data_IF_849789582250
#
_entry.id   IF_849789582250
#
_cell.length_a   1.000
_cell.length_b   1.000
_cell.length_c   1.000
_cell.angle_alpha   90.00
_cell.angle_beta   90.00
_cell.angle_gamma   90.00
#
_symmetry.space_group_name_H-M   'P 1'
#
loop_
_entity.id
_entity.type
_entity.pdbx_description
1 polymer ?
#
# COMPACT_ATOMS: atom_id res chain seq x y z
N UNK A 1 23.17 -0.47 -10.44
CA UNK A 1 21.55 -0.71 -10.32
C UNK A 1 20.39 -0.57 -11.59
N UNK A 2 19.95 -1.45 -11.83
CA UNK A 2 19.21 -1.11 -13.15
C UNK A 2 18.42 0.26 -13.32
N UNK A 3 18.57 1.32 -14.55
CA UNK A 3 18.06 2.62 -14.33
C UNK A 3 16.47 2.20 -14.11
N UNK A 4 15.98 1.61 -14.66
CA UNK A 4 13.91 1.38 -14.18
C UNK A 4 13.92 1.43 -13.07
N UNK A 5 15.05 0.44 -11.77
CA UNK A 5 14.87 0.33 -10.48
C UNK A 5 15.54 1.40 -9.66
N UNK A 6 16.25 2.19 -10.27
CA UNK A 6 16.20 3.70 -9.98
C UNK A 6 15.44 4.89 -9.81
N UNK A 7 14.79 4.82 -10.94
CA UNK A 7 13.31 5.72 -11.12
C UNK A 7 12.27 4.87 -10.43
N UNK A 8 11.40 3.94 -10.30
CA UNK A 8 10.54 3.49 -9.97
C UNK A 8 11.39 3.81 -7.87
N UNK A 9 12.11 3.31 -7.81
CA UNK A 9 12.49 3.62 -6.20
C UNK A 9 12.57 5.31 -5.73
N UNK A 10 13.66 6.04 -6.72
CA UNK A 10 13.16 7.98 -6.51
C UNK A 10 11.53 7.98 -6.75
N UNK A 11 10.39 7.34 -7.40
CA UNK A 11 9.41 7.85 -7.47
C UNK A 11 8.69 7.59 -6.04
N UNK A 12 9.10 6.06 -5.69
CA UNK A 12 8.26 5.92 -4.24
C UNK A 12 8.50 6.75 -3.16
N UNK A 13 9.78 7.48 -3.02
CA UNK A 13 10.18 8.31 -2.26
C UNK A 13 9.73 10.05 -2.27
N UNK A 14 9.49 10.03 -3.52
CA UNK A 14 8.33 11.36 -3.99
C UNK A 14 6.79 11.08 -3.61
N UNK A 15 6.83 9.93 -3.89
CA UNK A 15 4.96 9.50 -3.44
C UNK A 15 4.94 9.76 -2.21
N UNK A 16 5.60 9.02 -1.45
CA UNK A 16 5.42 9.17 -0.08
C UNK A 16 5.42 10.06 0.60
N UNK A 17 6.41 11.46 0.74
CA UNK A 17 7.04 12.77 0.53
C UNK A 17 5.43 13.28 0.48
N UNK A 18 5.34 13.88 -0.41
CA UNK A 18 3.73 14.66 -0.46
C UNK A 18 2.81 13.95 -0.24
N UNK A 19 2.41 12.22 -0.03
CA UNK A 19 1.08 11.73 0.32
C UNK A 19 1.36 11.98 2.24
N UNK A 20 2.68 11.80 2.76
CA UNK A 20 3.18 12.41 4.19
C UNK A 20 2.57 13.47 4.38
N UNK A 21 2.72 14.30 3.55
CA UNK A 21 2.08 16.13 4.08
C UNK A 21 0.77 16.46 3.59
N UNK A 22 0.25 15.51 2.64
CA UNK A 22 -1.17 15.45 2.77
C UNK A 22 -1.92 15.57 4.24
N UNK A 23 -1.50 14.08 4.91
CA UNK A 23 -1.68 13.62 6.08
C UNK A 23 -1.37 14.86 7.03
N UNK A 24 -0.15 14.85 7.41
CA UNK A 24 0.15 15.71 7.90
C UNK A 24 -0.95 17.37 8.19
N UNK A 25 -0.90 18.11 6.85
CA UNK A 25 -1.64 19.00 6.80
C UNK A 25 -3.31 18.93 7.55
N UNK A 26 -3.86 17.76 6.67
CA UNK A 26 -5.46 17.65 7.00
C UNK A 26 -4.91 17.04 8.89
N UNK A 27 -4.24 16.77 9.07
CA UNK A 27 -4.45 16.40 10.56
C UNK A 27 -4.50 17.87 11.35
N UNK A 28 -3.48 18.31 10.78
CA UNK A 28 -3.09 19.71 11.54
C UNK A 28 -4.21 20.67 11.61
N UNK A 29 -4.94 20.67 10.17
CA UNK A 29 -6.49 21.15 10.12
C UNK A 29 -7.35 20.75 11.29
N UNK A 30 -7.86 19.37 11.04
CA UNK A 30 -8.89 19.13 12.35
C UNK A 30 -8.09 19.39 13.33
N UNK A 31 -6.83 19.28 13.83
CA UNK A 31 -6.82 20.04 15.28
C UNK A 31 -7.18 21.38 15.42
N UNK A 32 -7.10 22.70 14.63
CA UNK A 32 -7.52 23.76 14.98
C UNK A 32 -8.96 24.28 14.07
N UNK A 33 -9.51 22.95 13.35
CA UNK A 33 -11.07 23.00 13.01
C UNK A 33 -11.49 22.21 13.22
N UNK A 34 -11.90 21.44 14.05
CA UNK A 34 -12.61 20.01 14.54
C UNK A 34 -13.91 20.31 14.29
N UNK A 35 -14.07 19.17 12.75
CA UNK A 35 -15.32 18.67 12.19
C UNK A 35 -15.60 17.57 11.54
N UNK A 36 -16.87 17.14 11.35
CA UNK A 36 -16.94 16.34 9.91
C UNK A 36 -16.51 16.48 8.96
N UNK A 37 -16.04 17.45 8.44
CA UNK A 37 -15.24 17.46 6.93
C UNK A 37 -13.73 17.13 7.46
N UNK A 38 -13.17 18.00 8.25
CA UNK A 38 -11.98 17.53 8.97
C UNK A 38 -11.58 15.75 9.01
N UNK A 39 -12.49 15.12 9.96
CA UNK A 39 -11.97 13.93 9.81
C UNK A 39 -12.06 13.07 8.42
N UNK A 40 -13.32 13.45 7.54
CA UNK A 40 -13.37 12.29 6.40
C UNK A 40 -12.24 12.68 5.41
N UNK A 41 -11.45 14.19 5.51
CA UNK A 41 -10.76 14.97 4.82
C UNK A 41 -9.03 13.85 5.54
N UNK A 42 -8.62 13.54 6.73
CA UNK A 42 -7.68 13.16 7.38
C UNK A 42 -7.91 11.71 6.61
N UNK A 43 -9.34 10.82 6.65
CA UNK A 43 -9.68 9.70 6.75
C UNK A 43 -8.71 9.37 4.91
N UNK A 44 -9.38 10.06 3.72
CA UNK A 44 -9.01 10.22 2.81
C UNK A 44 -7.55 10.31 2.80
N UNK A 45 -7.18 11.18 3.08
CA UNK A 45 -5.81 11.70 3.05
C UNK A 45 -4.49 10.60 3.28
N UNK A 46 -5.19 9.68 4.40
CA UNK A 46 -4.41 8.40 5.23
C UNK A 46 -4.87 7.24 4.00
N UNK A 47 -5.91 6.87 3.31
CA UNK A 47 -5.62 6.23 2.42
C UNK A 47 -5.07 6.54 1.19
N UNK A 48 -5.31 7.64 0.99
CA UNK A 48 -4.14 7.88 -0.29
C UNK A 48 -2.91 7.29 -0.32
N UNK A 49 -2.25 7.73 0.82
CA UNK A 49 -0.89 7.68 1.62
C UNK A 49 -0.82 6.02 1.33
N UNK A 50 -1.82 5.21 2.17
CA UNK A 50 -1.56 3.91 1.93
C UNK A 50 -2.15 2.57 1.01
N UNK A 51 -2.91 3.26 0.10
CA UNK A 51 -2.96 3.03 -1.35
C UNK A 51 -1.70 3.55 -2.05
N UNK A 52 -1.45 4.72 -1.76
CA UNK A 52 -0.21 4.92 -3.47
C UNK A 52 1.73 4.24 -2.74
N UNK A 53 1.29 4.14 -1.10
CA UNK A 53 3.09 3.70 -0.87
C UNK A 53 2.37 2.02 -1.42
N UNK A 54 1.92 1.68 -1.43
CA UNK A 54 1.59 0.04 -1.65
C UNK A 54 1.59 0.04 -3.33
N UNK A 55 0.95 0.99 -4.03
CA UNK A 55 1.24 0.72 -5.37
C UNK A 55 2.64 1.10 -5.88
N UNK A 56 3.19 2.28 -4.92
CA UNK A 56 4.87 1.87 -5.48
C UNK A 56 5.64 1.17 -4.93
N UNK A 57 5.52 -0.12 -3.99
CA UNK A 57 5.94 -1.01 -3.72
C UNK A 57 5.74 -2.12 -5.07
N UNK A 58 4.84 -1.99 -5.69
CA UNK A 58 4.31 -2.78 -6.91
C UNK A 58 5.61 -2.55 -8.27
N UNK A 59 5.51 -1.07 -8.09
CA UNK A 59 6.26 -0.88 -9.04
C UNK A 59 7.82 -1.23 -8.90
N UNK A 60 8.25 -0.71 -7.46
CA UNK A 60 9.80 -1.22 -7.71
C UNK A 60 10.18 -3.13 -7.57
N UNK A 61 9.02 -2.97 -7.09
CA UNK A 61 9.25 -5.00 -7.43
C UNK A 61 9.24 -5.42 -9.02
N UNK A 62 7.96 -4.91 -9.49
CA UNK A 62 7.79 -5.15 -11.14
C UNK A 62 9.42 -4.42 -11.82
N UNK A 63 9.70 -3.50 -11.22
CA UNK A 63 11.16 -3.09 -12.06
C UNK A 63 12.13 -3.94 -12.12
N UNK A 64 12.29 -4.20 -10.62
CA UNK A 64 13.50 -5.83 -10.36
C UNK A 64 12.99 -7.04 -10.94
N UNK A 65 11.73 -7.16 -11.49
CA UNK A 65 11.14 -8.17 -11.74
C UNK A 65 11.61 -8.25 -13.77
N UNK A 66 11.54 -7.05 -13.81
CA UNK A 66 11.41 -6.57 -15.45
C UNK A 66 13.27 -6.56 -15.57
N UNK A 67 14.13 -6.41 -14.61
CA UNK A 67 15.66 -6.23 -14.41
C UNK A 67 16.21 -8.09 -13.94
N UNK A 68 15.43 -8.91 -13.55
CA UNK A 68 15.68 -10.15 -13.20
C UNK A 68 14.69 -10.56 -12.86
N UNK A 69 14.15 -11.48 -14.36
CA UNK A 69 12.91 -12.09 -14.21
C UNK A 69 12.57 -13.48 -13.12
N UNK A 70 13.83 -13.76 -12.68
CA UNK A 70 13.53 -15.28 -11.56
C UNK A 70 13.32 -14.58 -10.08
N UNK A 71 13.32 -13.45 -9.70
CA UNK A 71 13.06 -12.55 -8.63
C UNK A 71 11.17 -13.17 -8.13
N UNK A 72 10.60 -13.29 -9.11
CA UNK A 72 9.21 -12.97 -9.13
C UNK A 72 8.62 -14.45 -9.90
N UNK A 73 7.32 -15.21 -9.68
CA UNK A 73 6.74 -15.89 -10.89
C UNK A 73 6.15 -14.98 -11.49
N UNK A 74 5.13 -16.08 -12.70
CA UNK A 74 4.32 -15.51 -13.30
C UNK A 74 3.18 -14.97 -12.67
N UNK A 75 2.99 -15.71 -12.13
CA UNK A 75 1.64 -15.24 -11.19
C UNK A 75 1.54 -14.05 -10.48
N UNK A 76 2.93 -14.27 -9.56
CA UNK A 76 2.96 -12.76 -9.25
C UNK A 76 2.66 -11.43 -9.94
N UNK A 77 4.38 -11.54 -11.02
CA UNK A 77 4.08 -10.29 -11.82
C UNK A 77 2.83 -10.18 -12.71
N UNK A 78 1.59 -10.93 -12.39
CA UNK A 78 0.30 -10.74 -13.16
C UNK A 78 -0.60 -9.63 -12.30
N UNK A 79 -0.53 -10.60 -11.14
CA UNK A 79 -1.53 -9.88 -10.05
C UNK A 79 -0.54 -8.42 -9.95
N UNK A 80 0.79 -8.50 -9.93
CA UNK A 80 1.34 -6.44 -9.58
C UNK A 80 1.14 -5.76 -10.66
N UNK A 81 0.71 -6.66 -11.78
CA UNK A 81 -0.09 -5.76 -13.24
C UNK A 81 -1.21 -5.61 -12.99
N UNK A 82 -2.28 -5.38 -12.16
CA UNK A 82 -4.00 -6.01 -12.23
C UNK A 82 -4.37 -6.02 -13.43
N UNK A 83 -3.65 -6.79 -14.37
CA UNK A 83 -4.44 -6.99 -15.41
C UNK A 83 -5.04 -8.41 -15.33
N UNK A 84 -5.85 -8.79 -15.89
CA UNK A 84 -6.12 -10.32 -15.92
C UNK A 84 -6.46 -10.73 -17.72
N UNK A 85 -6.46 -11.54 -18.26
CA UNK A 85 -6.10 -12.09 -19.76
C UNK A 85 -7.42 -13.07 -19.82
N UNK A 86 -8.37 -12.53 -20.86
CA UNK A 86 -9.44 -13.28 -21.58
C UNK A 86 -9.17 -13.17 -22.94
N UNK A 87 -9.82 -14.76 -23.29
CA UNK A 87 -10.33 -15.18 -24.76
C UNK A 87 -11.63 -14.35 -25.12
N UNK A 88 -11.43 -13.12 -26.22
CA UNK A 88 -12.69 -13.10 -26.85
C UNK A 88 -13.10 -13.99 -28.06
N UNK A 89 -14.54 -14.19 -28.09
CA UNK A 89 -15.37 -14.91 -29.23
C UNK A 89 -14.17 -15.22 -30.53
N UNK A 90 -13.42 -14.29 -30.65
CA UNK A 90 -12.73 -14.74 -31.86
C UNK A 90 -11.27 -15.73 -31.37
N UNK A 91 -11.05 -16.15 -30.04
CA UNK A 91 -9.71 -16.58 -29.82
C UNK A 91 -8.59 -15.50 -29.52
N UNK A 92 -9.01 -14.37 -29.13
CA UNK A 92 -7.73 -13.43 -28.99
C UNK A 92 -7.47 -12.76 -28.08
N UNK A 93 -6.07 -13.03 -27.44
CA UNK A 93 -6.38 -12.55 -25.83
C UNK A 93 -6.64 -10.85 -25.89
N UNK A 94 -7.10 -10.83 -24.82
CA UNK A 94 -7.73 -9.35 -24.12
C UNK A 94 -7.57 -9.10 -22.81
N UNK A 95 -6.78 -8.18 -22.73
CA UNK A 95 -6.73 -7.54 -21.58
C UNK A 95 -7.71 -7.11 -20.61
N UNK A 96 -7.92 -7.09 -19.44
CA UNK A 96 -8.64 -6.45 -18.52
C UNK A 96 -8.50 -6.04 -17.36
N UNK A 97 -8.84 -4.97 -16.78
CA UNK A 97 -8.13 -4.49 -15.39
C UNK A 97 -9.06 -5.11 -13.97
N UNK A 98 -7.88 -5.90 -13.19
CA UNK A 98 -8.42 -6.72 -12.12
C UNK A 98 -8.21 -5.98 -10.87
N UNK A 99 -8.54 -4.77 -10.73
CA UNK A 99 -8.52 -4.50 -9.18
C UNK A 99 -8.44 -5.21 -7.89
N UNK A 100 -7.33 -5.98 -7.34
CA UNK A 100 -7.43 -6.18 -6.25
C UNK A 100 -8.18 -5.24 -4.71
N UNK A 101 -8.73 -6.47 -3.66
CA UNK A 101 -9.20 -5.91 -2.82
C UNK A 101 -7.77 -5.17 -2.12
N UNK A 102 -8.77 -4.16 -1.06
CA UNK A 102 -7.35 -3.36 -0.53
C UNK A 102 -6.15 -4.21 0.22
N UNK A 103 -6.87 -4.32 1.20
CA UNK A 103 -6.07 -5.37 2.55
C UNK A 103 -4.99 -6.55 1.68
N UNK A 104 -5.86 -7.29 1.00
CA UNK A 104 -4.68 -8.69 0.23
C UNK A 104 -3.96 -8.12 -0.61
N UNK A 105 -4.27 -6.62 -1.59
CA UNK A 105 -3.44 -5.94 -2.04
C UNK A 105 -2.23 -5.73 -1.41
N UNK A 106 -2.28 -5.00 -0.08
CA UNK A 106 -1.47 -4.66 1.06
C UNK A 106 -0.22 -5.47 1.18
N UNK A 107 -0.95 -6.06 1.55
CA UNK A 107 0.12 -7.70 1.77
C UNK A 107 0.84 -8.27 1.47
N UNK A 108 -0.01 -8.18 -0.21
CA UNK A 108 0.81 -8.90 -1.65
C UNK A 108 2.15 -8.07 -1.89
N UNK A 109 1.69 -6.99 -1.79
CA UNK A 109 2.68 -5.87 -2.42
C UNK A 109 3.37 -5.75 -1.19
N UNK A 110 3.45 -5.45 -0.06
CA UNK A 110 4.61 -5.58 1.09
C UNK A 110 5.47 -7.00 1.13
N UNK A 111 4.58 -8.31 0.21
CA UNK A 111 5.18 -9.65 0.23
C UNK A 111 6.53 -9.40 -1.11
N UNK A 112 6.09 -9.18 -2.01
CA UNK A 112 6.97 -8.66 -3.13
C UNK A 112 7.78 -7.86 -3.16
N UNK A 113 7.86 -6.88 -2.77
CA UNK A 113 8.80 -5.81 -2.33
C UNK A 113 9.84 -6.63 -1.39
N UNK A 114 9.61 -6.87 -0.03
CA UNK A 114 10.61 -7.61 0.74
C UNK A 114 11.63 -8.83 -0.25
N UNK A 115 10.68 -9.64 -1.10
CA UNK A 115 11.32 -10.78 -1.74
C UNK A 115 12.25 -10.15 -3.21
N UNK A 116 12.21 -9.14 -3.49
CA UNK A 116 12.84 -8.88 -4.94
C UNK A 116 14.25 -7.74 -4.05
N UNK A 117 14.26 -7.73 -2.81
CA UNK A 117 15.38 -7.07 -1.95
C UNK A 117 16.08 -8.38 -1.39
N UNK A 118 15.53 -9.99 -1.47
CA UNK A 118 16.14 -11.38 -0.69
C UNK A 118 15.61 -11.33 0.36
N UNK A 119 14.66 -10.80 1.22
CA UNK A 119 14.18 -11.05 2.54
C UNK A 119 13.16 -11.55 2.31
N UNK A 120 12.54 -12.07 3.34
CA UNK A 120 11.35 -12.44 3.97
C UNK A 120 10.43 -11.75 4.57
N UNK A 121 9.20 -11.46 4.49
CA UNK A 121 8.38 -10.76 5.39
C UNK A 121 6.81 -11.30 5.20
N UNK A 122 6.08 -11.30 6.48
CA UNK A 122 4.85 -11.50 6.85
C UNK A 122 4.12 -10.45 7.69
N UNK A 123 3.71 -9.49 6.99
CA UNK A 123 2.62 -8.89 7.81
C UNK A 123 2.03 -9.47 9.60
N UNK A 124 2.48 -8.75 10.38
CA UNK A 124 1.30 -9.34 11.59
C UNK A 124 -0.04 -8.60 11.89
N UNK A 125 -1.04 -10.24 10.98
CA UNK A 125 -2.44 -10.09 11.26
C UNK A 125 -3.22 -10.62 12.62
N UNK A 126 -2.22 -10.44 13.89
CA UNK A 126 -2.87 -11.48 15.05
C UNK A 126 -3.23 -10.07 15.98
N UNK A 127 -2.97 -9.24 15.85
CA UNK A 127 -2.86 -7.85 17.10
C UNK A 127 -4.03 -7.05 16.39
N UNK A 128 -4.30 -6.44 17.70
CA UNK A 128 -5.42 -5.49 17.68
C UNK A 128 -5.53 -4.38 16.76
N UNK A 129 -3.97 -3.57 15.89
CA UNK A 129 -3.89 -2.74 15.03
C UNK A 129 -4.29 -3.62 14.11
N UNK A 130 -4.03 -4.63 13.60
CA UNK A 130 -4.75 -5.55 12.38
C UNK A 130 -6.44 -5.27 12.42
N UNK A 131 -7.45 -5.54 13.12
CA UNK A 131 -8.38 -5.37 13.74
C UNK A 131 -9.10 -4.01 13.22
N UNK A 132 -8.27 -3.14 14.26
CA UNK A 132 -8.48 -1.71 13.64
C UNK A 132 -8.59 -1.34 12.15
N UNK A 133 -7.61 -1.84 11.66
CA UNK A 133 -7.47 -1.27 10.11
C UNK A 133 -8.36 -2.07 9.24
N UNK A 134 -9.40 -3.58 9.72
CA UNK A 134 -10.15 -3.55 9.05
C UNK A 134 -11.40 -3.05 9.19
N UNK A 135 -11.41 -2.77 10.84
CA UNK A 135 -12.69 -1.74 10.55
C UNK A 135 -11.97 0.19 10.09
N UNK A 136 -11.22 0.26 9.81
CA UNK A 136 -10.76 1.43 8.50
C UNK A 136 -11.08 1.25 6.97
N UNK A 137 -10.43 0.37 6.60
CA UNK A 137 -11.24 -0.23 5.68
C UNK A 137 -12.78 -0.02 5.29
N UNK A 138 -13.15 -0.33 6.69
CA UNK A 138 -14.64 -0.70 5.98
C UNK A 138 -15.24 1.01 6.63
N UNK A 139 -14.80 1.95 7.18
CA UNK A 139 -14.79 3.10 7.46
C UNK A 139 -14.51 3.66 6.09
N UNK A 140 -13.70 3.86 5.19
CA UNK A 140 -13.13 4.16 3.93
C UNK A 140 -14.09 3.73 2.66
N UNK A 141 -14.55 2.57 2.84
CA UNK A 141 -15.82 2.17 1.64
C UNK A 141 -17.10 2.64 2.26
N UNK A 142 -17.18 3.16 2.98
CA UNK A 142 -18.50 4.20 3.59
C UNK A 142 -18.40 5.60 3.26
N UNK A 143 -16.84 6.23 3.05
CA UNK A 143 -16.24 7.61 2.52
C UNK A 143 -16.33 7.92 1.29
N UNK A 144 -16.54 6.55 0.66
CA UNK A 144 -16.23 7.05 -1.10
C UNK A 144 -17.42 6.59 -1.31
N UNK A 145 -18.06 5.45 -1.03
CA UNK A 145 -19.70 4.82 -1.69
C UNK A 145 -20.46 4.66 -0.34
N UNK A 146 -20.90 6.24 -0.59
CA UNK A 146 -21.74 6.63 0.48
C UNK A 146 -23.11 5.68 0.03
N UNK A 147 -23.63 5.04 0.68
CA UNK A 147 -25.19 4.45 0.77
C UNK A 147 -26.31 5.11 1.41
N UNK A 148 -25.40 6.15 2.59
CA UNK A 148 -26.46 6.89 3.34
C UNK A 148 -25.74 8.08 3.97
N UNK A 149 -26.42 8.78 4.56
CA UNK A 149 -25.89 9.97 5.46
C UNK A 149 -25.19 9.46 6.85
N UNK A 150 -25.52 8.36 7.05
CA UNK A 150 -24.68 8.03 8.29
C UNK A 150 -23.31 6.95 7.85
N UNK A 151 -23.50 6.94 6.78
CA UNK A 151 -21.53 6.76 6.40
C UNK A 151 -20.70 7.64 6.14
N UNK A 152 -20.99 9.50 6.67
CA UNK A 152 -20.34 10.15 6.36
C UNK A 152 -20.70 10.67 8.13
N UNK A 153 -20.60 9.72 8.50
CA UNK A 153 -20.77 10.45 10.08
C UNK A 153 -19.66 9.68 11.09
N UNK A 154 -18.92 10.28 11.47
CA UNK A 154 -17.68 9.65 11.58
C UNK A 154 -17.66 9.96 13.08
N UNK A 155 -17.18 8.85 14.02
CA UNK A 155 -17.69 8.89 15.44
C UNK A 155 -16.08 8.66 16.52
N UNK A 156 -16.53 9.29 17.47
CA UNK A 156 -14.86 9.27 18.10
C UNK A 156 -14.16 7.38 17.99
N UNK A 157 -14.92 6.80 17.71
CA UNK A 157 -14.59 5.55 17.86
C UNK A 157 -13.98 5.00 16.68
N UNK A 158 -14.53 5.98 15.54
CA UNK A 158 -13.91 5.77 13.79
C UNK A 158 -12.50 6.39 14.04
N UNK A 159 -12.51 7.39 15.10
CA UNK A 159 -11.01 8.43 14.88
C UNK A 159 -10.12 6.94 15.85
N UNK A 160 -10.70 6.38 16.84
CA UNK A 160 -9.57 5.64 17.57
C UNK A 160 -9.01 4.45 16.67
N UNK A 161 -10.18 4.16 15.90
CA UNK A 161 -9.68 2.39 15.40
C UNK A 161 -8.98 3.18 14.32
N UNK A 162 -9.27 4.39 13.50
CA UNK A 162 -8.15 4.85 12.22
C UNK A 162 -7.17 5.22 13.09
N UNK A 163 -6.67 5.89 14.19
CA UNK A 163 -5.10 5.80 14.76
C UNK A 163 -4.63 4.75 15.10
N UNK A 164 -5.46 3.87 15.47
CA UNK A 164 -4.83 2.54 15.44
C UNK A 164 -4.47 1.83 14.45
N UNK A 165 -4.71 1.75 13.21
CA UNK A 165 -4.97 1.24 12.18
C UNK A 165 -3.95 1.88 11.78
N UNK A 166 -3.69 3.00 11.39
CA UNK A 166 -2.52 4.10 11.15
C UNK A 166 -1.11 3.78 11.95
N UNK A 167 -1.15 3.66 13.17
CA UNK A 167 -0.12 3.32 13.87
C UNK A 167 0.50 1.75 13.83
N UNK A 168 -0.43 0.80 13.25
CA UNK A 168 -0.25 -0.75 13.14
C UNK A 168 0.20 -0.61 11.99
N UNK A 169 -0.30 0.27 10.64
CA UNK A 169 0.69 -0.34 9.27
C UNK A 169 1.64 0.57 9.41
N UNK A 170 2.14 2.07 9.61
CA UNK A 170 3.28 2.60 9.95
C UNK A 170 4.38 1.36 10.73
N UNK A 171 4.42 0.64 11.62
CA UNK A 171 4.94 0.06 12.43
C UNK A 171 5.45 -1.31 11.24
N UNK A 172 4.44 -1.81 10.21
CA UNK A 172 4.56 -3.09 9.44
C UNK A 172 5.12 -2.20 7.98
N UNK A 173 5.03 -0.78 8.11
CA UNK A 173 5.55 -0.72 6.74
C UNK A 173 7.26 -0.01 7.13
N UNK A 174 7.70 0.23 8.19
CA UNK A 174 8.85 0.26 9.19
C UNK A 174 9.50 -1.16 9.25
N UNK A 175 8.97 -2.07 9.62
CA UNK A 175 9.22 -3.86 9.50
C UNK A 175 9.85 -3.94 8.34
N UNK A 176 9.29 -3.81 7.54
CA UNK A 176 9.26 -3.89 6.03
C UNK A 176 10.78 -3.52 5.61
N UNK A 177 10.94 -2.34 5.89
CA UNK A 177 12.09 -1.34 4.89
C UNK A 177 13.01 -1.72 6.00
N UNK A 178 13.07 -2.07 7.18
CA UNK A 178 13.97 -2.28 8.01
C UNK A 178 14.76 -4.08 7.16
N UNK A 179 14.01 -4.90 6.92
CA UNK A 179 14.02 -6.28 6.55
C UNK A 179 14.70 -6.46 5.46
N UNK A 180 14.45 -5.09 4.51
CA UNK A 180 14.90 -5.16 3.08
C UNK A 180 16.62 -4.54 3.12
N UNK A 181 16.36 -3.78 4.02
CA UNK A 181 17.99 -2.50 4.20
C UNK A 181 18.79 -4.26 4.85
N UNK A 182 18.28 -4.78 5.55
CA UNK A 182 19.55 -5.64 6.62
C UNK A 182 19.91 -6.67 5.23
N UNK A 183 18.91 -7.06 4.27
CA UNK A 183 18.95 -7.90 3.07
C UNK A 183 20.03 -7.40 2.26
N UNK A 184 19.93 -6.37 1.98
CA UNK A 184 20.54 -5.51 0.80
C UNK A 184 21.55 -5.37 1.41
N UNK A 185 22.18 -5.22 2.71
CA UNK A 185 23.65 -5.30 3.16
C UNK A 185 24.23 -6.18 3.31
N UNK A 186 23.99 -7.81 3.80
CA UNK A 186 23.51 -8.55 3.46
C UNK A 186 24.47 -9.00 2.12
N UNK A 187 23.44 -8.95 1.20
CA UNK A 187 24.15 -9.02 0.11
C UNK A 187 25.06 -8.43 -0.76
N UNK A 188 25.14 -7.07 -0.61
CA UNK A 188 26.58 -6.51 -0.56
C UNK A 188 27.36 -6.97 -0.16
N UNK A 189 27.56 -7.34 0.74
CA UNK A 189 28.76 -7.96 1.33
C UNK A 189 29.33 -8.74 1.13
N UNK A 190 28.80 -9.76 0.09
CA UNK A 190 28.62 -11.03 -0.30
C UNK A 190 29.32 -10.72 -1.87
N UNK A 191 28.86 -9.60 -2.51
CA UNK A 191 29.25 -9.17 -4.11
C UNK A 191 30.25 -8.36 -4.09
N UNK A 192 30.99 -7.88 -2.82
CA UNK A 192 32.06 -7.34 -3.00
C UNK A 192 33.06 -8.13 -2.84
#
# INVERSE_FOLDING_TARGET
>A
MNAKVVTASVELKKVYSILAEDVEEARTYGQTNPSGFAHRSLFRATFALIEGLSFQFRSVSLACAAAMPQLLTTAEVSLLKEEKYKLDNKGTPKASADFQKLLPNIFFSMRCYAKVHGATFEPDTKNHGYESMQKFVSIRNGLEHPKSASNLENSDEDLRHAMEAVMWWKNEVFRLLQACDEADEYWKGRLA
#
